data_IF_162068609869
#
_entry.id   IF_162068609869
#
_cell.length_a   1.000
_cell.length_b   1.000
_cell.length_c   1.000
_cell.angle_alpha   90.00
_cell.angle_beta   90.00
_cell.angle_gamma   90.00
#
_symmetry.space_group_name_H-M   'P 1'
#
loop_
_entity.id
_entity.type
_entity.pdbx_description
1 polymer ?
#
# COMPACT_ATOMS: atom_id res chain seq x y z
N UNK A 1 -20.08 53.09 3.88
CA UNK A 1 -20.52 52.75 5.60
C UNK A 1 -22.27 51.63 5.38
N UNK A 2 -22.60 51.03 6.07
CA UNK A 2 -23.72 50.15 6.17
C UNK A 2 -22.97 48.71 5.11
N UNK A 3 -23.35 47.94 5.97
CA UNK A 3 -23.74 46.67 6.68
C UNK A 3 -23.68 45.61 7.16
N UNK A 4 -23.71 44.52 7.35
CA UNK A 4 -24.26 43.07 7.72
C UNK A 4 -23.18 42.25 8.17
N UNK A 5 -23.19 42.02 9.83
CA UNK A 5 -22.61 41.38 10.75
C UNK A 5 -22.98 39.99 10.47
N UNK A 6 -22.03 39.15 10.85
CA UNK A 6 -22.61 37.56 11.00
C UNK A 6 -23.24 36.89 12.21
N UNK A 7 -23.58 35.58 11.83
CA UNK A 7 -24.77 35.17 12.91
C UNK A 7 -24.08 33.75 13.21
N UNK A 8 -22.64 33.72 14.39
CA UNK A 8 -22.32 32.28 14.73
C UNK A 8 -23.38 31.53 15.77
N UNK A 9 -24.08 30.52 15.80
CA UNK A 9 -24.90 29.97 16.75
C UNK A 9 -23.80 29.06 17.72
N UNK A 10 -23.27 29.94 18.97
CA UNK A 10 -23.66 30.02 20.26
C UNK A 10 -24.35 28.74 20.80
N UNK A 11 -24.20 27.62 21.75
CA UNK A 11 -23.17 27.78 22.79
C UNK A 11 -23.10 26.52 23.57
N UNK A 12 -21.82 25.77 23.89
CA UNK A 12 -21.64 25.63 25.62
C UNK A 12 -23.00 24.58 26.25
N UNK A 13 -22.35 23.83 26.89
CA UNK A 13 -22.27 23.37 28.41
C UNK A 13 -21.38 22.31 28.95
N UNK A 14 -20.37 22.59 29.17
CA UNK A 14 -19.19 21.65 30.04
C UNK A 14 -19.75 21.75 31.50
N UNK A 15 -19.61 20.16 32.06
CA UNK A 15 -19.31 20.02 33.79
C UNK A 15 -21.13 19.55 34.21
N UNK A 16 -21.09 18.66 34.97
CA UNK A 16 -21.17 18.28 36.09
C UNK A 16 -20.86 16.58 36.26
N UNK A 17 -20.04 16.32 36.90
CA UNK A 17 -19.09 15.80 38.16
C UNK A 17 -20.52 15.08 39.13
N UNK A 18 -19.91 14.02 38.80
CA UNK A 18 -20.26 12.98 39.87
C UNK A 18 -19.39 12.01 40.32
N UNK A 19 -18.44 12.18 41.37
CA UNK A 19 -17.62 10.94 41.87
C UNK A 19 -18.42 9.97 42.84
N UNK A 20 -18.51 8.82 42.22
CA UNK A 20 -19.15 7.85 43.45
C UNK A 20 -18.39 6.26 42.66
N UNK A 21 -17.02 6.00 43.43
CA UNK A 21 -17.32 5.21 44.66
C UNK A 21 -17.47 3.83 44.37
N UNK A 22 -17.17 2.61 44.73
CA UNK A 22 -17.20 1.48 44.94
C UNK A 22 -16.65 0.37 43.76
N UNK A 23 -15.73 -0.26 43.41
CA UNK A 23 -15.35 -1.33 44.32
C UNK A 23 -15.98 -2.69 43.41
N UNK A 24 -15.57 -3.84 42.35
CA UNK A 24 -14.46 -4.28 43.69
C UNK A 24 -13.93 -5.14 42.27
N UNK A 25 -13.02 -5.58 41.73
CA UNK A 25 -11.82 -6.01 41.28
C UNK A 25 -11.38 -7.29 41.63
N UNK A 26 -11.49 -8.48 41.50
CA UNK A 26 -11.32 -9.85 41.73
C UNK A 26 -10.27 -10.61 40.90
N UNK A 27 -8.85 -9.73 41.72
CA UNK A 27 -7.88 -10.44 40.41
C UNK A 27 -8.00 -11.44 41.64
N UNK A 28 -7.64 -12.63 40.66
CA UNK A 28 -6.53 -13.75 40.93
C UNK A 28 -5.60 -13.78 40.24
N UNK A 29 -4.49 -13.09 41.24
CA UNK A 29 -2.88 -13.57 41.84
C UNK A 29 -2.50 -13.61 40.86
N UNK A 30 -1.46 -13.68 40.55
CA UNK A 30 0.16 -13.82 41.00
C UNK A 30 1.34 -13.29 39.82
N UNK A 31 1.80 -11.84 40.47
CA UNK A 31 3.07 -11.59 40.57
C UNK A 31 3.36 -10.48 39.11
N UNK A 32 3.96 -9.83 39.18
CA UNK A 32 5.25 -9.05 39.56
C UNK A 32 5.53 -7.62 39.62
N UNK A 33 6.07 -6.60 40.14
CA UNK A 33 6.43 -5.32 40.37
C UNK A 33 5.50 -4.54 39.12
N UNK A 34 5.81 -3.47 39.14
CA UNK A 34 5.98 -2.42 40.21
C UNK A 34 5.35 -1.12 39.79
N UNK A 35 4.87 -0.16 41.14
CA UNK A 35 4.83 1.26 40.87
C UNK A 35 5.43 2.17 39.80
N UNK A 36 4.71 2.83 39.34
CA UNK A 36 5.02 4.61 39.60
C UNK A 36 5.49 5.21 38.79
N UNK A 37 4.86 6.26 38.11
CA UNK A 37 6.19 7.50 37.65
C UNK A 37 5.48 7.68 35.86
N UNK A 38 5.02 8.35 35.15
CA UNK A 38 4.79 10.07 34.70
C UNK A 38 6.18 9.80 34.38
N UNK A 39 5.32 10.42 32.32
CA UNK A 39 6.07 11.49 32.14
C UNK A 39 7.62 11.12 31.17
N UNK A 40 7.82 10.54 30.41
CA UNK A 40 8.46 11.77 29.05
C UNK A 40 8.18 10.97 27.70
N UNK A 41 8.42 12.14 26.69
CA UNK A 41 8.41 11.78 25.08
C UNK A 41 9.37 10.74 24.70
N UNK A 42 8.75 10.71 23.86
CA UNK A 42 9.90 9.12 22.83
C UNK A 42 9.15 7.91 22.81
N UNK A 43 9.25 7.09 21.84
CA UNK A 43 8.25 6.17 21.59
C UNK A 43 6.97 6.47 21.22
N UNK A 44 6.56 5.62 19.61
CA UNK A 44 7.10 4.20 18.89
C UNK A 44 5.78 4.40 17.97
N UNK A 45 5.70 4.48 16.56
CA UNK A 45 5.20 3.93 15.58
C UNK A 45 5.85 3.46 14.77
N UNK A 46 6.50 2.26 15.17
CA UNK A 46 6.97 1.40 14.62
C UNK A 46 6.20 0.71 13.74
N UNK A 47 5.43 1.27 12.84
CA UNK A 47 4.14 0.51 11.88
C UNK A 47 4.63 -0.75 11.73
N UNK A 48 4.14 -1.83 12.77
CA UNK A 48 4.47 -3.31 12.74
C UNK A 48 3.73 -3.87 11.36
N UNK A 49 4.43 -4.09 10.12
CA UNK A 49 4.16 -4.68 9.08
C UNK A 49 3.51 -6.05 9.18
N UNK A 50 2.48 -6.71 9.34
CA UNK A 50 1.38 -7.71 9.68
C UNK A 50 2.19 -7.77 8.18
N UNK A 51 2.20 -9.56 7.69
CA UNK A 51 2.09 -9.79 6.01
C UNK A 51 0.74 -10.47 5.93
N UNK A 52 -0.34 -9.47 7.00
CA UNK A 52 -1.96 -9.83 6.27
C UNK A 52 -1.91 -9.74 4.52
N UNK A 53 -2.22 -10.82 3.76
CA UNK A 53 -2.43 -10.75 2.27
C UNK A 53 -3.33 -9.42 1.95
N UNK A 54 -3.16 -8.34 2.16
CA UNK A 54 -3.60 -7.33 1.48
C UNK A 54 -3.96 -7.73 -0.38
N UNK A 55 -6.04 -7.67 -0.33
CA UNK A 55 -6.09 -7.87 -1.79
C UNK A 55 -5.86 -6.64 -2.67
N UNK A 56 -5.40 -5.86 -2.13
CA UNK A 56 -4.96 -4.55 -3.26
C UNK A 56 -3.10 -4.58 -3.26
N UNK A 57 -2.62 -5.59 -3.17
CA UNK A 57 -1.10 -5.78 -3.55
C UNK A 57 -1.09 -6.52 -5.01
N UNK A 58 -0.04 -5.85 -5.97
CA UNK A 58 0.53 -6.28 -7.14
C UNK A 58 1.09 -7.46 -6.98
N UNK A 59 0.65 -8.77 -7.59
CA UNK A 59 1.21 -10.00 -7.44
C UNK A 59 2.65 -9.88 -9.03
N UNK A 60 3.54 -10.77 -8.53
CA UNK A 60 4.11 -11.15 -9.67
C UNK A 60 4.39 -12.32 -9.97
N UNK A 61 4.89 -13.32 -10.70
CA UNK A 61 4.70 -15.10 -10.99
C UNK A 61 6.21 -15.20 -10.87
N UNK A 62 6.77 -16.61 -10.90
CA UNK A 62 7.97 -17.02 -10.73
C UNK A 62 8.74 -16.22 -12.25
N UNK A 63 8.19 -16.97 -13.18
CA UNK A 63 8.74 -16.57 -14.55
C UNK A 63 8.89 -14.77 -14.65
N UNK A 64 8.22 -14.00 -14.19
CA UNK A 64 8.10 -12.63 -14.79
C UNK A 64 9.31 -11.88 -13.59
N UNK A 65 9.75 -12.86 -12.37
CA UNK A 65 11.13 -12.61 -11.58
C UNK A 65 11.65 -13.12 -12.49
N UNK A 66 12.13 -14.36 -12.81
CA UNK A 66 13.14 -14.91 -13.60
C UNK A 66 13.62 -14.00 -14.72
N UNK A 67 12.74 -13.21 -15.15
CA UNK A 67 12.94 -13.13 -16.72
C UNK A 67 13.40 -11.87 -16.13
N UNK A 68 13.56 -10.69 -15.40
CA UNK A 68 13.42 -9.64 -14.82
C UNK A 68 14.61 -10.08 -14.32
N UNK A 69 15.44 -11.05 -14.14
CA UNK A 69 16.96 -11.27 -13.12
C UNK A 69 17.65 -11.39 -14.70
N UNK A 70 17.37 -11.87 -15.67
CA UNK A 70 17.93 -12.31 -16.85
C UNK A 70 18.16 -10.90 -17.67
N UNK A 71 17.03 -10.17 -17.63
CA UNK A 71 17.35 -8.62 -17.80
C UNK A 71 18.73 -7.91 -17.22
N UNK A 72 18.75 -8.10 -15.94
CA UNK A 72 19.36 -6.90 -15.25
C UNK A 72 20.66 -7.86 -14.94
N UNK A 73 20.87 -9.02 -15.58
CA UNK A 73 22.19 -10.00 -15.43
C UNK A 73 22.84 -9.43 -17.16
N UNK A 74 21.91 -9.17 -18.13
CA UNK A 74 22.64 -8.61 -19.69
C UNK A 74 22.45 -7.47 -19.93
N UNK A 75 22.03 -6.87 -19.36
CA UNK A 75 22.23 -5.50 -19.12
C UNK A 75 23.59 -4.44 -18.54
N UNK A 76 23.74 -5.46 -17.29
CA UNK A 76 25.15 -4.87 -16.68
C UNK A 76 24.43 -3.78 -15.75
N UNK A 77 23.24 -3.91 -15.65
CA UNK A 77 22.71 -2.61 -14.90
C UNK A 77 21.37 -3.17 -13.42
N UNK A 78 22.31 -3.81 -12.59
CA UNK A 78 21.82 -4.28 -11.15
C UNK A 78 20.10 -3.56 -10.48
N UNK A 79 20.14 -2.04 -11.05
CA UNK A 79 19.32 -0.95 -10.41
C UNK A 79 17.96 -1.19 -11.35
N UNK A 80 17.54 -1.92 -12.09
CA UNK A 80 16.79 -1.50 -13.90
C UNK A 80 15.64 -2.41 -12.58
N UNK A 81 14.66 -1.40 -12.83
CA UNK A 81 12.99 -1.69 -12.43
C UNK A 81 11.81 -1.89 -13.39
N UNK A 82 11.25 -2.57 -13.50
CA UNK A 82 9.78 -2.56 -13.92
C UNK A 82 8.63 -1.58 -13.88
N UNK A 83 8.49 -0.88 -14.88
CA UNK A 83 7.57 0.23 -14.25
C UNK A 83 6.32 -0.21 -15.39
N UNK A 84 5.00 -0.50 -14.36
CA UNK A 84 3.64 -0.86 -15.07
C UNK A 84 3.03 0.74 -15.40
N UNK A 85 2.72 0.69 -17.06
CA UNK A 85 1.83 2.25 -16.80
C UNK A 85 0.66 1.83 -17.78
N UNK A 86 -0.45 2.32 -17.13
CA UNK A 86 -1.82 1.76 -17.64
C UNK A 86 -2.11 2.83 -19.14
N UNK A 87 -1.87 2.82 -20.32
CA UNK A 87 -2.60 3.76 -21.55
C UNK A 87 -4.04 3.45 -21.57
N UNK A 88 -4.51 4.37 -22.04
CA UNK A 88 -6.06 4.33 -23.11
C UNK A 88 -5.52 4.21 -24.57
N UNK A 89 -5.82 2.84 -24.81
CA UNK A 89 -5.98 2.41 -26.62
C UNK A 89 -7.09 2.86 -27.01
N UNK A 90 -6.83 2.83 -28.26
CA UNK A 90 -8.30 3.16 -28.79
C UNK A 90 -9.86 2.86 -28.56
N UNK A 91 -10.17 2.57 -29.56
CA UNK A 91 -11.70 2.25 -29.18
C UNK A 91 -12.36 1.50 -28.52
N UNK A 92 -11.71 0.80 -28.13
CA UNK A 92 -11.81 -0.41 -27.90
C UNK A 92 -11.34 -1.09 -25.90
N UNK A 93 -10.79 0.25 -25.74
CA UNK A 93 -9.95 -0.40 -23.80
C UNK A 93 -8.68 0.51 -23.38
N UNK A 94 -8.23 -0.19 -22.81
CA UNK A 94 -6.75 -0.07 -21.74
C UNK A 94 -5.74 -1.04 -22.21
N UNK A 95 -4.21 -0.57 -22.54
CA UNK A 95 -3.45 -1.10 -22.54
C UNK A 95 -2.30 -0.97 -21.63
N UNK A 96 -2.06 -2.24 -21.41
CA UNK A 96 -0.62 -2.24 -20.10
C UNK A 96 0.84 -1.99 -20.83
N UNK A 97 1.48 -0.99 -20.27
CA UNK A 97 2.79 -0.45 -20.63
C UNK A 97 4.02 -1.19 -19.63
N UNK A 98 4.63 -1.64 -20.19
CA UNK A 98 5.87 -2.00 -19.31
C UNK A 98 7.50 -1.44 -20.19
N UNK A 99 7.76 -0.58 -18.84
CA UNK A 99 9.30 0.19 -19.13
C UNK A 99 10.40 -0.76 -18.43
N UNK A 100 11.86 -0.27 -18.41
CA UNK A 100 12.43 -0.87 -17.76
C UNK A 100 13.00 0.92 -17.33
N UNK A 101 13.24 1.18 -15.88
CA UNK A 101 13.61 2.31 -15.49
C UNK A 101 14.89 2.59 -14.32
N UNK A 102 15.47 3.52 -14.18
CA UNK A 102 16.51 3.20 -13.10
C UNK A 102 16.10 4.43 -11.64
N UNK A 103 15.00 5.00 -12.29
CA UNK A 103 14.34 5.86 -11.43
C UNK A 103 12.83 5.54 -10.90
N UNK A 104 12.86 6.21 -9.55
CA UNK A 104 11.41 6.07 -8.92
C UNK A 104 10.71 7.24 -9.00
N UNK A 105 9.81 7.94 -9.35
CA UNK A 105 8.71 9.05 -8.88
C UNK A 105 8.30 8.84 -7.41
N UNK A 106 8.31 9.88 -6.36
CA UNK A 106 7.26 10.16 -5.46
C UNK A 106 5.83 9.76 -5.10
N UNK A 107 5.54 10.02 -6.63
CA UNK A 107 3.88 8.75 -6.24
C UNK A 107 3.65 7.59 -7.28
N UNK A 108 4.78 7.14 -7.34
CA UNK A 108 5.01 5.69 -7.73
C UNK A 108 5.15 4.55 -6.43
N UNK A 109 4.49 3.38 -6.91
CA UNK A 109 4.21 2.19 -5.47
C UNK A 109 5.36 1.17 -6.06
N UNK A 110 6.10 1.37 -5.10
CA UNK A 110 7.09 0.03 -5.28
C UNK A 110 6.72 -1.18 -4.57
N UNK A 111 6.65 -2.27 -5.21
CA UNK A 111 6.25 -3.56 -4.89
C UNK A 111 7.97 -4.42 -5.18
N UNK A 112 8.21 -5.16 -4.22
CA UNK A 112 9.96 -5.81 -4.15
C UNK A 112 9.50 -7.28 -3.92
N UNK A 113 9.61 -8.03 -4.66
CA UNK A 113 9.81 -9.90 -4.69
C UNK A 113 10.83 -10.38 -5.15
N UNK A 114 11.67 -11.22 -4.07
CA UNK A 114 13.36 -12.27 -4.44
C UNK A 114 14.00 -11.33 -5.53
N UNK A 115 14.03 -9.71 -4.85
CA UNK A 115 14.90 -8.64 -5.42
C UNK A 115 15.05 -8.26 -6.67
N UNK A 116 13.59 -8.37 -7.30
CA UNK A 116 13.05 -7.26 -8.29
C UNK A 116 11.77 -6.31 -8.25
N UNK A 117 12.34 -5.27 -8.45
CA UNK A 117 11.52 -4.18 -7.83
C UNK A 117 10.48 -3.84 -9.08
N UNK A 118 9.26 -3.67 -9.24
CA UNK A 118 8.20 -3.47 -9.37
C UNK A 118 7.28 -2.21 -9.38
N UNK A 119 8.16 -1.40 -10.19
CA UNK A 119 7.15 0.24 -10.26
C UNK A 119 5.44 0.56 -10.75
N UNK A 120 4.84 0.78 -9.93
CA UNK A 120 3.21 1.03 -10.88
C UNK A 120 3.12 2.73 -10.38
N UNK A 121 2.87 3.86 -11.07
CA UNK A 121 2.13 4.75 -10.50
C UNK A 121 0.83 4.80 -9.91
N UNK A 122 0.75 6.10 -9.35
CA UNK A 122 -0.80 5.78 -8.24
C UNK A 122 -1.73 5.63 -9.33
N UNK A 123 -1.92 6.44 -10.48
CA UNK A 123 -3.31 6.15 -11.41
C UNK A 123 -3.46 4.93 -11.92
N UNK A 124 -2.13 4.49 -12.25
CA UNK A 124 -1.71 3.32 -12.85
C UNK A 124 -2.34 1.65 -11.65
N UNK A 125 -1.91 2.03 -10.60
CA UNK A 125 -2.04 0.97 -9.56
C UNK A 125 -3.52 0.77 -9.44
N UNK A 126 -4.38 1.72 -9.31
CA UNK A 126 -6.01 1.44 -9.36
C UNK A 126 -6.39 0.35 -10.23
N UNK A 127 -6.05 0.63 -11.51
CA UNK A 127 -6.35 -0.51 -12.39
C UNK A 127 -6.02 -1.82 -12.48
N UNK A 128 -4.21 -1.90 -12.05
CA UNK A 128 -3.99 -3.50 -11.65
C UNK A 128 -4.01 -3.69 -9.91
N UNK A 129 -4.22 -3.34 -9.42
CA UNK A 129 -4.66 -3.84 -7.89
C UNK A 129 -5.35 -5.19 -7.64
N UNK A 130 -4.68 -6.18 -7.31
CA UNK A 130 -4.91 -7.48 -7.00
C UNK A 130 -4.34 -8.03 -8.11
N UNK A 131 -4.22 -7.76 -9.51
CA UNK A 131 -3.61 -8.51 -10.78
C UNK A 131 -2.61 -9.01 -10.08
N UNK A 132 -1.93 -10.04 -11.20
CA UNK A 132 -0.77 -10.79 -11.35
C UNK A 132 -0.41 -10.62 -12.39
N UNK A 133 0.92 -10.02 -12.10
CA UNK A 133 1.91 -9.81 -13.48
C UNK A 133 2.39 -11.53 -13.89
N UNK A 134 2.59 -12.07 -15.46
CA UNK A 134 3.19 -12.89 -15.86
C UNK A 134 4.32 -12.29 -16.87
N UNK A 135 5.36 -13.54 -17.34
CA UNK A 135 5.73 -13.80 -18.49
C UNK A 135 5.94 -14.52 -19.23
N UNK A 136 4.89 -14.32 -20.05
CA UNK A 136 4.53 -15.49 -20.83
C UNK A 136 5.67 -15.95 -22.49
N UNK A 137 6.00 -16.96 -22.61
CA UNK A 137 7.47 -17.01 -23.54
C UNK A 137 6.85 -17.89 -24.25
N UNK A 138 6.30 -17.71 -25.97
CA UNK A 138 6.14 -18.53 -26.68
C UNK A 138 7.82 -18.55 -28.00
N UNK A 139 6.93 -19.88 -28.54
CA UNK A 139 8.27 -19.60 -29.77
C UNK A 139 8.20 -18.98 -30.90
N UNK A 140 6.95 -18.22 -30.80
CA UNK A 140 6.98 -16.83 -31.69
C UNK A 140 6.81 -15.61 -30.97
N UNK A 141 6.84 -15.37 -29.76
CA UNK A 141 6.31 -14.38 -29.39
C UNK A 141 6.65 -14.66 -27.83
N UNK A 142 7.19 -13.41 -26.99
CA UNK A 142 7.66 -12.86 -25.37
C UNK A 142 7.16 -12.14 -24.78
N UNK A 143 6.22 -12.00 -24.29
CA UNK A 143 5.16 -10.90 -23.72
C UNK A 143 4.93 -10.44 -22.19
N UNK A 144 5.13 -9.60 -21.52
CA UNK A 144 4.30 -9.19 -19.98
C UNK A 144 3.33 -9.31 -20.08
N UNK A 145 2.63 -10.02 -19.44
CA UNK A 145 0.61 -10.24 -19.30
C UNK A 145 0.05 -9.94 -18.10
N UNK A 146 -0.63 -9.02 -17.62
CA UNK A 146 -1.32 -8.85 -16.62
C UNK A 146 -2.77 -9.31 -16.72
N UNK A 147 -2.76 -10.72 -15.58
CA UNK A 147 -3.68 -11.29 -15.23
C UNK A 147 -4.62 -10.99 -14.25
N UNK A 148 -5.80 -10.53 -14.35
CA UNK A 148 -6.71 -10.28 -13.29
C UNK A 148 -7.32 -11.58 -13.18
N UNK A 149 -7.74 -11.86 -11.52
CA UNK A 149 -8.82 -12.60 -11.07
C UNK A 149 -9.56 -12.02 -11.19
N UNK A 150 -10.99 -11.65 -12.35
CA UNK A 150 -12.00 -10.82 -12.14
C UNK A 150 -13.29 -12.02 -11.34
N UNK A 151 -13.27 -11.27 -10.18
CA UNK A 151 -14.16 -12.37 -9.29
C UNK A 151 -15.20 -10.98 -9.43
N UNK A 152 -15.87 -10.31 -10.50
CA UNK A 152 -16.69 -9.56 -10.61
C UNK A 152 -17.72 -9.93 -11.89
N UNK A 153 -18.07 -11.27 -12.06
CA UNK A 153 -19.58 -10.98 -12.64
C UNK A 153 -20.85 -12.13 -12.20
N UNK A 154 -21.50 -10.89 -11.06
CA UNK A 154 -22.45 -11.67 -9.77
C UNK A 154 -23.79 -10.13 -9.66
#
# INVERSE_FOLDING_TARGET
MNALNPIPMSRSLIQRISPFFIARIKQNHKLLSSSFSSSSSALHEASSESPSPSLDAVHMTDNCIKRMKELQASEQSSDQMLRLSVETGGCSGFQYVFDLDDKTNPDDRVFVREGVKLVVDDISYDFVKGATIDYVEELIRSAFVVSRVVLFCA
#
